data_IF_619982553728
#
_entry.id   IF_619982553728
#
_cell.length_a   1.000
_cell.length_b   1.000
_cell.length_c   1.000
_cell.angle_alpha   90.00
_cell.angle_beta   90.00
_cell.angle_gamma   90.00
#
_symmetry.space_group_name_H-M   'P 1'
#
loop_
_entity.id
_entity.type
_entity.pdbx_description
1 polymer ?
#
# COMPACT_ATOMS: atom_id res chain seq x y z
N UNK A 1 10.88 9.46 -8.44
CA UNK A 1 10.14 9.18 -7.30
C UNK A 1 9.08 10.13 -7.35
N UNK A 2 7.56 9.17 -6.83
CA UNK A 2 7.03 10.34 -6.54
C UNK A 2 6.46 10.51 -5.14
N UNK A 3 7.17 12.43 -4.57
CA UNK A 3 7.17 11.95 -3.62
C UNK A 3 5.81 12.09 -2.42
N UNK A 4 5.49 11.40 -1.63
CA UNK A 4 4.63 11.34 -0.47
C UNK A 4 4.07 10.39 -0.14
N UNK A 5 4.08 9.36 -0.84
CA UNK A 5 3.25 8.39 -0.58
C UNK A 5 4.17 7.50 0.34
N UNK A 6 3.97 7.24 1.63
CA UNK A 6 4.51 5.84 2.81
C UNK A 6 4.16 5.04 1.75
N UNK A 7 5.42 3.93 1.58
CA UNK A 7 5.21 2.55 1.31
C UNK A 7 4.87 1.70 2.48
N UNK A 8 3.40 1.26 1.92
CA UNK A 8 2.53 0.00 3.14
C UNK A 8 2.79 -1.29 2.83
N UNK A 9 3.96 -1.28 3.53
CA UNK A 9 4.22 -2.63 3.75
C UNK A 9 3.37 -3.61 4.59
N UNK A 10 2.83 -4.91 3.76
CA UNK A 10 2.28 -5.64 4.58
C UNK A 10 3.13 -6.41 5.89
N UNK A 11 2.50 -6.41 7.36
CA UNK A 11 3.51 -7.14 8.08
C UNK A 11 3.05 -8.48 8.44
N UNK A 12 3.60 -9.24 7.27
CA UNK A 12 3.18 -10.72 7.43
C UNK A 12 4.85 -11.52 8.09
N UNK A 13 4.38 -12.46 9.48
CA UNK A 13 5.52 -12.92 9.98
C UNK A 13 6.86 -12.20 10.53
N UNK A 14 6.66 -10.82 10.99
CA UNK A 14 7.11 -9.75 11.42
C UNK A 14 7.87 -10.34 12.47
N UNK A 15 9.42 -10.45 12.85
CA UNK A 15 9.83 -10.86 14.40
C UNK A 15 9.78 -10.08 15.44
N UNK A 16 10.17 -8.58 14.81
CA UNK A 16 10.23 -7.15 15.50
C UNK A 16 9.97 -6.26 15.05
N UNK A 17 9.58 -4.95 15.31
CA UNK A 17 9.15 -3.85 14.87
C UNK A 17 9.86 -2.87 15.83
N UNK A 18 11.18 -1.92 15.49
CA UNK A 18 11.58 -1.24 15.81
C UNK A 18 11.54 -0.04 15.71
N UNK A 19 11.41 0.83 16.78
CA UNK A 19 11.10 2.49 16.46
C UNK A 19 12.15 3.32 16.83
N UNK A 20 13.25 4.14 15.70
CA UNK A 20 14.47 4.89 15.94
C UNK A 20 13.61 6.12 16.26
N UNK A 21 14.06 6.88 17.32
CA UNK A 21 13.31 8.27 17.33
C UNK A 21 14.79 9.41 17.10
N UNK A 22 14.41 10.52 16.70
CA UNK A 22 15.32 11.51 16.02
C UNK A 22 15.63 11.41 14.69
N UNK A 23 16.34 11.81 14.10
CA UNK A 23 16.97 12.06 12.67
C UNK A 23 18.10 10.68 12.35
N UNK A 24 17.50 10.16 11.89
CA UNK A 24 18.51 9.27 11.06
C UNK A 24 18.29 9.09 9.56
N UNK A 25 19.11 10.57 8.74
CA UNK A 25 19.10 10.67 7.72
C UNK A 25 20.61 10.06 7.49
N UNK A 26 22.03 10.17 8.33
CA UNK A 26 22.97 9.49 7.94
C UNK A 26 23.02 7.52 7.89
N UNK A 27 22.09 6.94 8.40
CA UNK A 27 22.18 5.88 7.96
C UNK A 27 20.76 5.36 6.67
N UNK A 28 19.93 6.45 7.18
CA UNK A 28 18.70 5.69 6.33
C UNK A 28 17.84 6.76 5.18
N UNK A 29 18.92 7.57 5.03
CA UNK A 29 18.85 8.97 3.75
C UNK A 29 17.84 9.95 4.10
N UNK A 30 17.81 10.70 3.29
CA UNK A 30 17.08 11.85 3.19
C UNK A 30 15.65 12.33 4.38
N UNK A 31 14.51 11.37 3.88
CA UNK A 31 13.28 11.12 4.36
C UNK A 31 12.98 11.17 5.97
N UNK A 32 14.34 10.19 6.13
CA UNK A 32 14.45 10.03 8.00
C UNK A 32 14.38 11.46 8.70
N UNK A 33 13.93 12.34 8.80
CA UNK A 33 13.96 13.79 9.60
C UNK A 33 13.55 13.32 10.81
N UNK A 34 12.36 12.65 11.32
CA UNK A 34 11.33 12.64 12.62
C UNK A 34 11.96 11.06 13.51
N UNK A 35 12.24 10.09 12.48
CA UNK A 35 12.96 8.66 12.89
C UNK A 35 12.67 7.77 11.88
N UNK A 36 12.81 6.97 12.02
CA UNK A 36 12.56 5.36 11.24
C UNK A 36 11.82 4.04 11.95
N UNK A 37 10.50 3.54 11.34
CA UNK A 37 10.07 2.39 11.89
C UNK A 37 10.56 1.65 10.71
N UNK A 38 11.41 0.17 11.57
CA UNK A 38 12.16 -0.58 10.90
C UNK A 38 10.82 -1.91 11.47
N UNK A 39 10.56 -2.75 10.38
CA UNK A 39 9.51 -4.03 10.49
C UNK A 39 10.57 -4.95 10.09
N UNK A 40 11.50 -6.03 10.99
CA UNK A 40 12.03 -7.25 10.98
C UNK A 40 11.17 -8.40 10.63
N UNK A 41 11.45 -9.01 9.59
CA UNK A 41 11.24 -10.24 9.39
C UNK A 41 11.60 -11.43 10.00
N UNK A 42 11.34 -12.49 10.34
CA UNK A 42 11.76 -13.78 10.74
C UNK A 42 12.83 -14.29 9.42
N UNK A 43 14.04 -14.72 10.24
CA UNK A 43 14.73 -15.08 9.06
C UNK A 43 14.32 -17.20 8.94
N UNK A 44 15.11 -17.94 7.96
CA UNK A 44 14.98 -19.21 7.78
C UNK A 44 16.09 -19.67 9.20
N UNK A 45 15.66 -20.32 9.80
CA UNK A 45 16.15 -21.66 10.81
C UNK A 45 16.35 -22.70 10.34
N UNK A 46 17.69 -22.98 10.19
CA UNK A 46 18.39 -23.93 9.36
C UNK A 46 18.38 -25.31 10.91
N UNK A 47 17.72 -26.33 9.85
CA UNK A 47 17.57 -27.29 10.77
C UNK A 47 16.50 -27.40 11.42
N UNK A 48 15.71 -26.81 11.41
CA UNK A 48 14.25 -26.70 11.74
C UNK A 48 13.04 -26.57 10.46
N UNK A 49 12.15 -27.92 10.98
CA UNK A 49 10.87 -27.68 9.78
C UNK A 49 9.48 -27.00 9.97
N UNK A 50 8.83 -26.29 9.73
CA UNK A 50 7.89 -25.56 10.73
C UNK A 50 7.14 -25.11 9.37
N UNK A 51 5.24 -25.29 9.48
CA UNK A 51 4.57 -24.92 8.50
C UNK A 51 3.47 -24.61 9.24
N UNK A 52 3.01 -22.99 9.21
CA UNK A 52 1.98 -22.49 9.73
C UNK A 52 1.16 -22.06 8.72
N UNK A 53 -0.37 -21.80 8.96
CA UNK A 53 -1.04 -21.16 8.29
C UNK A 53 -2.25 -20.77 8.78
N UNK A 54 -2.87 -19.35 8.95
CA UNK A 54 -3.92 -19.17 9.37
C UNK A 54 -5.04 -18.40 8.47
N UNK A 55 -5.72 -19.13 9.06
CA UNK A 55 -7.20 -18.48 8.48
C UNK A 55 -7.85 -17.51 9.41
N UNK A 56 -8.42 -16.41 8.87
CA UNK A 56 -9.12 -15.32 9.00
C UNK A 56 -10.71 -14.70 8.65
N UNK A 57 -11.17 -14.78 9.28
CA UNK A 57 -12.62 -14.05 8.27
C UNK A 57 -13.41 -12.89 9.78
N UNK A 58 -13.72 -11.86 8.66
CA UNK A 58 -14.08 -10.49 9.14
C UNK A 58 -15.41 -10.19 8.96
N UNK A 59 -16.18 -10.02 9.77
CA UNK A 59 -17.68 -9.32 9.44
C UNK A 59 -17.92 -7.87 10.23
N UNK A 60 -18.21 -7.13 9.22
CA UNK A 60 -18.80 -5.76 9.58
C UNK A 60 -20.09 -5.51 9.64
N UNK A 61 -20.68 -5.01 10.60
CA UNK A 61 -22.45 -4.51 11.11
C UNK A 61 -22.51 -3.80 9.94
N UNK A 62 -21.96 -2.85 9.46
CA UNK A 62 -22.74 -1.79 8.27
C UNK A 62 -21.22 -2.37 7.49
N UNK A 63 -21.18 -3.61 6.47
CA UNK A 63 -19.97 -3.11 5.39
C UNK A 63 -20.06 -4.76 5.09
N UNK A 64 -18.66 -5.06 4.05
CA UNK A 64 -18.50 -6.23 3.38
C UNK A 64 -17.75 -6.75 4.43
N UNK A 65 -17.18 -8.12 4.11
CA UNK A 65 -16.76 -8.98 4.99
C UNK A 65 -15.26 -9.18 4.31
N UNK A 66 -14.17 -9.63 5.20
CA UNK A 66 -13.27 -9.80 4.66
C UNK A 66 -12.56 -11.06 5.48
N UNK A 67 -11.57 -11.46 4.13
CA UNK A 67 -10.83 -12.74 4.52
C UNK A 67 -9.03 -12.39 4.75
N UNK A 68 -8.93 -13.25 5.17
CA UNK A 68 -7.14 -13.23 5.61
C UNK A 68 -6.77 -15.02 5.48
N UNK A 69 -5.69 -15.00 4.56
CA UNK A 69 -4.74 -16.38 4.56
C UNK A 69 -3.78 -15.83 4.66
N UNK A 70 -2.87 -16.86 5.55
CA UNK A 70 -1.13 -16.71 5.50
C UNK A 70 -1.11 -17.51 5.73
N UNK A 71 0.23 -18.22 4.54
CA UNK A 71 1.15 -19.15 4.88
C UNK A 71 3.02 -19.06 5.34
N UNK A 72 2.86 -19.60 6.36
CA UNK A 72 4.42 -19.36 7.12
C UNK A 72 5.18 -20.78 6.66
N UNK A 73 6.06 -21.30 5.80
CA UNK A 73 6.75 -22.55 5.79
C UNK A 73 8.21 -22.20 6.11
N UNK A 74 8.78 -22.98 6.94
CA UNK A 74 10.50 -22.94 7.03
C UNK A 74 10.96 -24.29 6.66
N UNK A 75 11.61 -24.12 5.67
CA UNK A 75 12.24 -25.72 5.33
C UNK A 75 13.81 -25.98 5.21
N UNK A 76 14.36 -26.62 5.77
CA UNK A 76 15.85 -27.54 6.02
C UNK A 76 16.31 -27.49 4.72
N UNK A 77 17.36 -27.42 4.11
CA UNK A 77 17.38 -27.84 2.99
C UNK A 77 18.98 -28.37 3.02
N UNK A 78 19.42 -28.80 3.84
CA UNK A 78 20.49 -29.46 4.46
C UNK A 78 21.14 -28.78 5.67
N UNK A 79 22.33 -28.97 6.27
CA UNK A 79 22.74 -29.17 7.39
C UNK A 79 23.28 -27.54 7.47
N UNK A 80 23.36 -26.90 6.16
CA UNK A 80 23.88 -25.74 6.80
C UNK A 80 23.20 -24.33 5.64
N UNK A 81 21.61 -24.74 5.52
CA UNK A 81 21.10 -24.27 4.37
C UNK A 81 19.46 -24.31 4.90
N UNK A 82 18.81 -23.08 4.87
CA UNK A 82 17.65 -23.12 4.93
C UNK A 82 16.55 -21.91 4.17
N UNK A 83 15.88 -22.70 3.83
CA UNK A 83 14.73 -21.39 2.94
C UNK A 83 13.22 -21.14 3.81
N UNK A 84 12.85 -19.91 3.80
CA UNK A 84 11.55 -19.81 4.36
C UNK A 84 10.88 -19.09 3.64
N UNK A 85 9.13 -19.61 3.07
CA UNK A 85 8.31 -18.73 2.73
C UNK A 85 7.58 -18.12 2.93
N UNK A 86 6.59 -17.60 2.67
CA UNK A 86 5.91 -16.56 3.39
C UNK A 86 4.81 -16.05 2.05
N UNK A 87 3.32 -16.74 2.01
CA UNK A 87 2.81 -16.17 1.54
C UNK A 87 1.37 -15.42 2.19
N UNK A 88 0.57 -14.50 1.69
CA UNK A 88 -0.37 -13.56 2.29
C UNK A 88 -1.28 -13.41 1.18
N UNK A 89 -2.77 -13.17 1.47
CA UNK A 89 -3.80 -12.58 1.35
C UNK A 89 -5.08 -11.92 2.21
N UNK A 90 -5.04 -10.41 2.06
CA UNK A 90 -5.51 -9.94 3.40
C UNK A 90 -6.58 -9.44 2.63
N UNK A 91 -8.33 -9.66 2.41
CA UNK A 91 -9.34 -8.51 2.10
C UNK A 91 -9.69 -8.31 3.20
N UNK A 92 -9.86 -6.61 2.70
CA UNK A 92 -10.81 -5.99 4.43
C UNK A 92 -12.04 -5.47 3.62
N UNK A 93 -13.15 -5.82 4.18
CA UNK A 93 -14.12 -5.12 3.34
C UNK A 93 -14.64 -3.62 3.29
N UNK A 94 -15.11 -3.22 2.53
CA UNK A 94 -15.49 -2.10 2.37
C UNK A 94 -16.65 -1.45 3.44
N UNK A 95 -17.17 -0.08 3.64
CA UNK A 95 -17.66 0.04 4.43
C UNK A 95 -18.30 1.83 4.21
N UNK A 96 -18.33 2.17 2.85
CA UNK A 96 -18.63 3.55 2.13
C UNK A 96 -19.43 3.20 1.00
N UNK A 97 -20.51 3.44 1.08
CA UNK A 97 -21.32 3.45 -0.10
C UNK A 97 -21.51 4.52 -0.89
N UNK A 98 -21.54 4.32 -1.84
CA UNK A 98 -21.34 5.01 -3.23
C UNK A 98 -22.62 5.28 -3.73
N UNK A 99 -23.14 6.86 -3.68
CA UNK A 99 -24.59 6.60 -3.86
C UNK A 99 -25.05 7.89 -5.05
N UNK A 100 -26.10 7.58 -5.40
CA UNK A 100 -26.97 8.22 -7.06
C UNK A 100 -26.77 9.76 -5.94
N UNK A 101 -26.17 10.67 -7.39
CA UNK A 101 -27.00 11.70 -6.83
C UNK A 101 -26.20 12.69 -8.34
N UNK A 102 -26.41 14.10 -7.60
CA UNK A 102 -26.06 14.89 -8.77
C UNK A 102 -25.61 16.65 -8.41
N UNK A 103 -24.68 17.34 -9.17
CA UNK A 103 -24.11 18.05 -8.74
C UNK A 103 -24.03 19.64 -9.82
N UNK A 104 -24.12 20.67 -9.27
CA UNK A 104 -24.07 21.50 -10.01
C UNK A 104 -22.53 22.00 -10.34
N UNK A 105 -22.10 21.75 -11.19
CA UNK A 105 -20.35 21.63 -11.27
C UNK A 105 -20.34 23.44 -11.56
N UNK A 106 -21.42 24.22 -11.98
CA UNK A 106 -20.61 25.66 -11.77
C UNK A 106 -20.45 26.02 -11.15
N UNK A 107 -20.66 26.02 -9.48
CA UNK A 107 -19.97 26.21 -8.19
C UNK A 107 -19.07 25.74 -8.10
N UNK A 108 -18.43 24.46 -8.43
CA UNK A 108 -17.29 23.94 -8.62
C UNK A 108 -16.40 25.01 -8.93
N UNK A 109 -15.08 24.97 -7.72
CA UNK A 109 -13.96 25.56 -7.94
C UNK A 109 -13.17 25.40 -9.00
N UNK A 110 -13.42 24.21 -9.79
CA UNK A 110 -12.30 24.08 -10.69
C UNK A 110 -13.15 24.16 -12.20
N UNK A 111 -14.10 24.49 -12.14
CA UNK A 111 -15.40 25.52 -13.38
C UNK A 111 -14.51 26.41 -13.64
N UNK A 112 -14.13 27.00 -14.80
CA UNK A 112 -13.65 28.23 -15.43
C UNK A 112 -14.76 29.02 -16.78
N UNK A 113 -15.39 29.71 -16.48
CA UNK A 113 -16.23 30.61 -17.52
C UNK A 113 -15.25 30.27 -18.77
N UNK A 114 -15.70 29.99 -19.85
CA UNK A 114 -14.70 30.85 -21.42
C UNK A 114 -14.80 32.07 -21.54
N UNK A 115 -13.48 32.76 -21.86
CA UNK A 115 -12.55 33.86 -21.07
C UNK A 115 -11.97 34.44 -20.30
N UNK A 116 -11.94 33.33 -19.01
CA UNK A 116 -11.59 33.97 -17.65
C UNK A 116 -9.83 34.11 -17.83
N UNK A 117 -9.71 35.18 -17.24
CA UNK A 117 -8.55 35.64 -17.10
C UNK A 117 -8.20 35.52 -15.93
N UNK A 118 -6.76 35.22 -15.58
CA UNK A 118 -6.32 34.95 -14.28
C UNK A 118 -5.61 36.05 -13.52
N UNK A 119 -5.48 35.96 -12.12
CA UNK A 119 -4.87 37.74 -11.85
C UNK A 119 -3.92 38.16 -11.76
N UNK A 120 -2.85 37.02 -12.28
CA UNK A 120 -1.69 38.32 -13.28
C UNK A 120 -2.08 38.70 -14.82
N UNK A 121 -3.51 38.22 -15.08
CA UNK A 121 -3.77 39.47 -16.50
C UNK A 121 -3.66 38.41 -17.80
N UNK A 122 -3.18 37.24 -17.30
CA UNK A 122 -2.95 36.28 -18.25
C UNK A 122 -4.08 35.01 -18.59
N UNK A 123 -4.65 35.31 -19.87
CA UNK A 123 -6.05 33.83 -20.03
C UNK A 123 -5.54 32.62 -19.40
N UNK A 124 -6.63 32.27 -19.16
CA UNK A 124 -6.67 30.55 -19.12
C UNK A 124 -6.78 30.26 -20.30
N UNK A 125 -5.18 28.93 -20.51
CA UNK A 125 -5.41 28.74 -21.80
C UNK A 125 -6.31 27.82 -22.49
N UNK A 126 -6.60 27.97 -23.96
CA UNK A 126 -7.76 27.75 -24.57
C UNK A 126 -8.16 26.01 -24.15
N UNK A 127 -7.13 25.42 -23.87
CA UNK A 127 -7.54 23.26 -23.11
C UNK A 127 -8.15 23.51 -22.20
N UNK A 128 -8.24 24.80 -21.51
CA UNK A 128 -9.20 24.90 -19.85
C UNK A 128 -10.02 25.85 -19.89
N UNK A 129 -10.22 26.85 -20.62
CA UNK A 129 -10.65 27.52 -20.88
C UNK A 129 -12.42 26.83 -21.42
N UNK A 130 -13.61 27.33 -20.81
CA UNK A 130 -15.11 26.73 -20.58
C UNK A 130 -15.14 25.51 -19.98
N UNK A 131 -13.73 24.55 -19.40
CA UNK A 131 -13.42 23.93 -18.93
C UNK A 131 -14.28 22.94 -17.65
N UNK A 132 -15.32 22.42 -17.44
CA UNK A 132 -15.97 22.41 -16.19
C UNK A 132 -15.31 21.49 -15.02
N UNK A 133 -14.47 19.92 -16.00
CA UNK A 133 -14.45 18.91 -14.99
C UNK A 133 -12.71 18.65 -16.47
N UNK A 134 -11.89 18.04 -15.65
CA UNK A 134 -10.58 17.13 -16.58
C UNK A 134 -11.06 15.97 -16.65
N UNK A 135 -12.08 15.31 -16.55
CA UNK A 135 -12.53 13.99 -16.19
C UNK A 135 -13.65 13.61 -17.13
N UNK A 136 -14.97 14.71 -16.84
CA UNK A 136 -15.69 13.99 -17.71
C UNK A 136 -16.55 15.49 -17.93
N UNK A 137 -17.09 15.50 -19.42
CA UNK A 137 -17.85 17.09 -19.73
C UNK A 137 -18.81 17.22 -19.21
N UNK A 138 -19.00 17.78 -18.40
CA UNK A 138 -20.08 18.07 -17.67
C UNK A 138 -20.93 19.51 -18.07
N UNK A 139 -22.16 19.28 -18.67
CA UNK A 139 -22.66 20.27 -19.53
C UNK A 139 -23.47 21.23 -18.80
N UNK A 140 -23.72 20.81 -17.23
CA UNK A 140 -24.77 21.68 -16.11
C UNK A 140 -24.30 20.84 -14.76
N UNK A 141 -25.46 20.87 -14.73
CA UNK A 141 -26.43 20.21 -13.37
C UNK A 141 -26.29 18.67 -13.20
N UNK A 142 -26.18 17.70 -13.12
CA UNK A 142 -25.95 16.34 -12.88
C UNK A 142 -25.66 15.68 -14.31
N UNK A 143 -25.18 14.63 -13.52
CA UNK A 143 -24.39 13.95 -14.04
C UNK A 143 -24.77 12.15 -14.21
N UNK A 144 -25.84 11.61 -15.64
CA UNK A 144 -25.80 10.44 -15.15
C UNK A 144 -24.43 9.29 -14.92
N UNK A 145 -23.33 9.88 -15.29
CA UNK A 145 -22.71 8.40 -15.01
C UNK A 145 -21.96 8.52 -13.13
N UNK A 146 -22.29 9.49 -12.44
CA UNK A 146 -22.39 8.94 -11.17
C UNK A 146 -23.45 7.90 -11.08
N UNK A 147 -24.51 7.87 -11.41
CA UNK A 147 -25.30 6.34 -10.74
C UNK A 147 -25.12 5.21 -11.72
N UNK A 148 -24.01 5.17 -12.84
CA UNK A 148 -23.43 3.68 -12.99
C UNK A 148 -22.66 3.64 -12.52
N UNK A 149 -21.82 4.22 -11.13
CA UNK A 149 -21.13 3.43 -10.09
C UNK A 149 -21.47 3.79 -9.14
N UNK A 150 -23.64 3.47 -8.64
CA UNK A 150 -23.28 3.29 -7.47
C UNK A 150 -23.23 1.88 -7.09
N UNK A 151 -22.60 1.77 -5.94
CA UNK A 151 -22.37 0.47 -5.62
C UNK A 151 -21.87 0.73 -3.57
N UNK A 152 -22.58 -0.38 -2.86
CA UNK A 152 -22.45 -0.38 -1.44
C UNK A 152 -20.76 -1.17 -1.49
N UNK A 153 -20.10 -0.15 0.05
CA UNK A 153 -19.47 -0.63 0.60
C UNK A 153 -18.26 -0.68 -0.68
N UNK A 154 -17.67 0.45 -1.16
CA UNK A 154 -16.98 0.58 -2.35
C UNK A 154 -15.24 0.62 -1.79
N UNK A 155 -15.04 0.77 -0.37
CA UNK A 155 -13.55 0.77 -0.24
C UNK A 155 -12.97 0.04 0.53
N UNK A 156 -13.23 -1.30 -0.73
CA UNK A 156 -12.35 -2.45 -0.16
C UNK A 156 -10.83 -2.54 -0.36
N UNK A 157 -10.22 -2.89 0.20
CA UNK A 157 -8.65 -3.12 0.08
C UNK A 157 -7.90 -4.35 0.31
N UNK A 158 -7.58 -4.73 -0.67
CA UNK A 158 -6.54 -6.13 -0.54
C UNK A 158 -5.04 -6.08 -0.39
N UNK A 159 -4.50 -6.71 0.33
CA UNK A 159 -2.83 -7.38 0.26
C UNK A 159 -3.05 -8.62 -0.20
N UNK A 160 -1.76 -8.68 -1.50
CA UNK A 160 -1.51 -10.16 -1.50
C UNK A 160 0.29 -9.89 -1.95
N UNK A 161 0.38 -11.07 -1.55
CA UNK A 161 2.07 -10.91 -1.80
C UNK A 161 2.63 -12.34 -1.63
N UNK A 162 4.14 -12.54 -1.45
CA UNK A 162 5.06 -13.53 -1.10
C UNK A 162 6.32 -12.83 -0.66
N UNK A 163 6.96 -13.61 0.19
CA UNK A 163 8.08 -13.38 0.45
C UNK A 163 9.06 -14.95 0.60
N UNK A 164 9.97 -14.99 -0.28
CA UNK A 164 10.91 -16.15 0.06
C UNK A 164 12.47 -16.01 0.45
N UNK A 165 13.12 -16.06 1.75
CA UNK A 165 14.34 -15.64 2.03
C UNK A 165 14.80 -17.51 2.36
N UNK A 166 16.14 -16.97 1.56
CA UNK A 166 17.52 -18.61 2.04
C UNK A 166 18.12 -17.63 3.26
N UNK A 167 18.84 -18.53 4.00
CA UNK A 167 19.78 -18.60 5.04
C UNK A 167 20.69 -19.78 4.49
N UNK A 168 22.14 -19.26 4.82
CA UNK A 168 23.52 -20.48 4.09
C UNK A 168 24.31 -19.49 4.80
N UNK A 169 24.43 -21.22 6.18
CA UNK A 169 25.73 -21.15 6.43
C UNK A 169 27.03 -21.25 5.26
N UNK A 170 27.71 -20.23 4.93
CA UNK A 170 29.46 -20.39 4.14
C UNK A 170 30.44 -21.34 5.06
N UNK A 171 30.59 -20.83 6.38
CA UNK A 171 31.59 -21.47 7.39
C UNK A 171 31.36 -20.61 8.49
N UNK A 172 31.73 -21.58 9.61
CA UNK A 172 31.69 -21.19 10.91
C UNK A 172 31.87 -19.49 11.63
N UNK A 173 32.08 -18.78 10.33
CA UNK A 173 32.52 -17.26 10.41
C UNK A 173 31.79 -16.74 9.45
N UNK A 174 30.75 -17.67 8.96
CA UNK A 174 30.72 -16.47 7.85
C UNK A 174 28.80 -17.13 7.17
N UNK A 175 27.99 -16.21 7.07
CA UNK A 175 26.46 -16.44 6.83
C UNK A 175 25.81 -15.71 5.33
N UNK A 176 25.11 -15.79 4.83
CA UNK A 176 24.80 -15.38 3.62
C UNK A 176 22.89 -15.60 4.25
N UNK A 177 22.36 -14.29 3.57
CA UNK A 177 20.96 -14.43 3.80
C UNK A 177 20.44 -13.17 2.31
N UNK A 178 19.94 -14.21 1.64
CA UNK A 178 19.08 -13.64 0.24
C UNK A 178 17.55 -13.37 0.66
N UNK A 179 16.90 -12.43 0.41
CA UNK A 179 15.37 -12.49 0.27
C UNK A 179 14.82 -11.75 -1.18
N UNK A 180 13.72 -12.44 -1.54
CA UNK A 180 13.01 -11.21 -2.47
C UNK A 180 11.65 -11.18 -2.26
N UNK A 181 11.33 -10.43 -2.18
CA UNK A 181 9.51 -10.19 -1.85
C UNK A 181 8.89 -9.39 -2.68
N UNK A 182 7.43 -9.73 -2.88
CA UNK A 182 6.47 -8.96 -3.98
C UNK A 182 5.54 -8.67 -3.24
N UNK A 183 4.63 -7.43 -3.28
CA UNK A 183 3.42 -7.35 -2.76
C UNK A 183 2.60 -6.30 -3.51
N UNK A 184 1.36 -7.13 -3.74
CA UNK A 184 0.35 -5.54 -4.43
C UNK A 184 -0.79 -5.55 -3.33
N UNK A 185 -0.96 -3.68 -3.82
CA UNK A 185 -2.06 -3.67 -2.79
C UNK A 185 -2.77 -2.98 -3.91
N UNK A 186 -4.29 -3.49 -3.84
CA UNK A 186 -5.48 -2.53 -4.51
C UNK A 186 -6.84 -2.29 -3.97
N UNK A 187 -7.05 -0.78 -4.00
CA UNK A 187 -7.79 -0.74 -3.05
C UNK A 187 -8.83 -0.02 -3.97
N UNK A 188 -10.03 -0.03 -3.81
CA UNK A 188 -11.30 0.24 -4.68
C UNK A 188 -11.98 1.75 -3.37
N UNK A 189 -12.58 3.01 -3.78
CA UNK A 189 -12.74 3.88 -3.23
C UNK A 189 -12.42 4.87 -2.85
N UNK A 190 -12.71 5.38 -1.68
CA UNK A 190 -12.27 6.67 -0.60
C UNK A 190 -12.35 6.29 0.49
N UNK A 191 -11.58 6.42 1.27
CA UNK A 191 -11.84 6.64 2.96
C UNK A 191 -12.28 7.90 3.55
N UNK A 192 -12.97 8.16 2.89
CA UNK A 192 -14.24 9.33 3.59
C UNK A 192 -15.45 8.91 3.16
N UNK A 193 -16.55 9.80 3.71
CA UNK A 193 -17.80 10.03 3.87
C UNK A 193 -18.07 11.66 3.67
N UNK A 194 -19.39 11.93 2.91
CA UNK A 194 -19.93 13.26 3.12
C UNK A 194 -20.79 13.42 3.89
N UNK A 195 -20.97 14.00 5.41
CA UNK A 195 -22.01 14.31 6.02
C UNK A 195 -23.32 14.46 5.58
N UNK A 196 -23.24 15.12 4.64
CA UNK A 196 -24.55 15.92 3.90
C UNK A 196 -24.69 14.86 2.97
N UNK A 197 -24.85 13.94 2.83
CA UNK A 197 -25.23 12.92 2.07
C UNK A 197 -26.27 11.69 3.19
N UNK A 198 -25.48 11.38 3.98
CA UNK A 198 -25.72 10.80 5.13
C UNK A 198 -24.61 9.56 5.53
N UNK A 199 -24.79 8.74 6.55
CA UNK A 199 -23.65 8.35 7.54
C UNK A 199 -22.89 7.54 6.58
N UNK A 200 -21.90 7.50 6.41
CA UNK A 200 -20.90 6.66 5.68
C UNK A 200 -20.85 6.38 3.96
N UNK A 201 -21.94 7.91 3.46
CA UNK A 201 -21.99 7.73 2.40
C UNK A 201 -21.21 8.88 1.47
N UNK A 202 -20.87 8.51 0.35
CA UNK A 202 -20.04 9.21 -0.93
C UNK A 202 -20.88 9.43 -2.09
N UNK A 203 -20.90 10.60 -2.86
CA UNK A 203 -21.12 10.46 -3.97
C UNK A 203 -19.97 11.33 -4.90
N UNK A 204 -19.51 9.90 -6.22
CA UNK A 204 -18.11 10.37 -6.83
C UNK A 204 -18.61 10.48 -8.56
N UNK A 205 -17.87 10.63 -9.09
CA UNK A 205 -18.86 10.37 -10.64
C UNK A 205 -17.65 9.74 -11.48
N UNK A 206 -16.98 9.10 -10.36
CA UNK A 206 -15.42 7.91 -11.59
C UNK A 206 -15.51 6.97 -10.49
N UNK A 207 -14.76 6.32 -10.98
CA UNK A 207 -14.30 5.04 -9.72
C UNK A 207 -12.87 5.53 -9.32
N UNK A 208 -12.68 5.38 -7.93
CA UNK A 208 -11.24 5.81 -7.58
C UNK A 208 -10.50 4.43 -6.62
N UNK A 209 -9.52 4.26 -7.79
CA UNK A 209 -9.22 3.18 -7.73
C UNK A 209 -7.51 3.30 -7.04
N UNK A 210 -6.36 2.31 -6.64
CA UNK A 210 -5.35 2.29 -6.42
C UNK A 210 -5.27 0.95 -6.41
N UNK A 211 -3.63 0.86 -7.17
CA UNK A 211 -3.32 -0.73 -7.82
C UNK A 211 -1.98 0.26 -7.48
N UNK A 212 -1.16 -0.72 -6.35
CA UNK A 212 0.22 -0.91 -6.27
C UNK A 212 0.98 -2.14 -5.89
N UNK A 213 1.86 -1.87 -6.71
CA UNK A 213 3.07 -3.06 -7.03
C UNK A 213 4.33 -2.79 -6.28
N UNK A 214 5.33 -3.54 -5.47
CA UNK A 214 6.55 -3.55 -5.50
C UNK A 214 7.24 -4.52 -5.44
N UNK A 215 8.12 -4.67 -5.65
CA UNK A 215 9.32 -5.64 -5.37
C UNK A 215 10.51 -5.22 -4.67
N UNK A 216 10.64 -6.11 -3.76
CA UNK A 216 12.15 -5.73 -2.94
C UNK A 216 13.09 -7.00 -3.21
N UNK A 217 14.61 -6.51 -3.10
CA UNK A 217 15.36 -7.57 -3.30
C UNK A 217 16.68 -7.53 -2.38
N UNK A 218 17.04 -8.01 -1.13
CA UNK A 218 18.60 -7.81 -0.69
C UNK A 218 19.40 -9.41 -0.54
N UNK A 219 20.28 -8.98 -0.23
CA UNK A 219 21.80 -9.76 -0.06
C UNK A 219 22.53 -9.36 1.14
N UNK A 220 22.38 -10.16 2.58
CA UNK A 220 23.20 -9.78 3.29
C UNK A 220 24.31 -10.98 3.54
N UNK A 221 25.63 -10.39 3.86
CA UNK A 221 26.55 -11.22 3.98
C UNK A 221 27.01 -11.17 5.37
N UNK A 222 27.19 -11.37 6.34
CA UNK A 222 27.74 -11.18 7.88
C UNK A 222 28.77 -12.09 7.88
N UNK A 223 29.90 -11.65 8.57
CA UNK A 223 30.96 -12.68 8.73
C UNK A 223 31.91 -12.27 9.70
N UNK A 224 32.74 -12.44 10.44
CA UNK A 224 34.12 -12.06 10.93
C UNK A 224 35.37 -12.37 10.55
N UNK A 225 36.64 -11.66 10.60
CA UNK A 225 38.12 -11.51 10.31
C UNK A 225 38.63 -11.62 11.94
N UNK A 226 38.58 -12.31 12.75
CA UNK A 226 39.58 -11.78 13.70
C UNK A 226 38.70 -11.49 14.89
N UNK A 227 38.94 -10.09 15.62
CA UNK A 227 37.75 -9.86 15.89
C UNK A 227 36.82 -8.78 15.30
N UNK A 228 37.02 -8.53 14.09
CA UNK A 228 36.01 -7.95 13.70
C UNK A 228 34.87 -8.31 12.57
N UNK A 229 34.08 -7.51 13.06
CA UNK A 229 32.69 -8.34 12.56
C UNK A 229 32.39 -7.24 11.24
N UNK A 230 32.07 -8.16 9.85
CA UNK A 230 31.75 -7.32 8.85
C UNK A 230 29.97 -7.36 8.36
N UNK A 231 29.59 -6.53 8.21
CA UNK A 231 28.22 -7.07 7.54
C UNK A 231 28.68 -5.89 6.30
N UNK A 232 28.18 -6.87 5.25
CA UNK A 232 27.73 -6.29 4.09
C UNK A 232 26.11 -6.39 3.48
N UNK A 233 25.67 -5.21 3.08
CA UNK A 233 23.97 -5.45 2.71
C UNK A 233 23.88 -4.59 1.10
#
# INVERSE_FOLDING_TARGET
AQPGRNLDVYAADIGRIEVLKGPQGTLFGASSQAGVVRMITNKPVIGESTTNVEFESRHMAEGGNGDKVELVSNIPLGESTAARFVAYRDRKGGYIDQVAGSVDITESARWRPAGTVRANGLPVSAARDGMKSHVNDFSGTTTPSANAIVKDDVNEVSYEGFRLSLAHEINDSWSALATYANQTIETDGVFFSDPTLGDLEVQRYHDDTLDDEFDNMSLTIEGSIGDLEIVYA
#
